data_IF_291801787865
#
_entry.id   IF_291801787865
#
_cell.length_a   1.000
_cell.length_b   1.000
_cell.length_c   1.000
_cell.angle_alpha   90.00
_cell.angle_beta   90.00
_cell.angle_gamma   90.00
#
_symmetry.space_group_name_H-M   'P 1'
#
loop_
_entity.id
_entity.type
_entity.pdbx_description
1 polymer ?
#
# COMPACT_ATOMS: atom_id res chain seq x y z
N UNK A 1 -0.68 -13.52 -27.04
CA UNK A 1 -1.45 -12.60 -25.98
C UNK A 1 -0.45 -13.00 -24.80
N UNK A 2 -0.48 -11.33 -24.09
CA UNK A 2 0.69 -11.11 -23.05
C UNK A 2 -0.28 -11.89 -21.70
N UNK A 3 0.57 -12.64 -20.90
CA UNK A 3 -0.37 -13.08 -19.96
C UNK A 3 0.25 -12.99 -18.40
N UNK A 4 -0.44 -13.08 -17.38
CA UNK A 4 0.64 -12.56 -16.15
C UNK A 4 1.06 -14.14 -16.00
N UNK A 5 2.15 -14.42 -15.07
CA UNK A 5 2.75 -15.78 -15.14
C UNK A 5 2.44 -16.24 -13.27
N UNK A 6 1.13 -15.69 -13.35
CA UNK A 6 0.56 -15.95 -11.79
C UNK A 6 0.63 -17.03 -11.09
N UNK A 7 1.18 -18.60 -11.64
CA UNK A 7 1.33 -19.38 -11.05
C UNK A 7 2.81 -19.45 -10.53
N UNK A 8 3.87 -18.65 -11.55
CA UNK A 8 5.50 -18.40 -11.37
C UNK A 8 5.39 -17.65 -10.19
N UNK A 9 4.76 -16.64 -10.03
CA UNK A 9 4.74 -15.76 -8.56
C UNK A 9 4.24 -16.97 -7.76
N UNK A 10 2.99 -17.45 -7.73
CA UNK A 10 2.63 -18.13 -6.17
C UNK A 10 3.64 -19.09 -5.95
N UNK A 11 4.56 -19.66 -6.41
CA UNK A 11 5.06 -20.81 -6.65
C UNK A 11 6.66 -19.97 -6.20
N UNK A 12 6.47 -18.58 -5.93
CA UNK A 12 7.81 -18.02 -5.73
C UNK A 12 9.12 -17.75 -6.96
N UNK A 13 8.50 -18.09 -7.77
CA UNK A 13 9.73 -18.25 -9.44
C UNK A 13 9.90 -16.73 -9.25
N UNK A 14 9.40 -15.71 -9.11
CA UNK A 14 8.70 -14.31 -9.57
C UNK A 14 8.74 -13.79 -8.10
N UNK A 15 9.66 -12.83 -7.75
CA UNK A 15 9.70 -12.25 -7.08
C UNK A 15 8.31 -11.08 -7.26
N UNK A 16 7.50 -9.92 -5.69
CA UNK A 16 6.67 -9.29 -5.98
C UNK A 16 6.64 -8.18 -6.79
N UNK A 17 8.00 -7.80 -7.06
CA UNK A 17 8.47 -6.42 -7.75
C UNK A 17 8.44 -6.73 -9.09
N UNK A 18 8.34 -8.04 -9.53
CA UNK A 18 8.56 -8.43 -11.08
C UNK A 18 7.06 -8.44 -11.18
N UNK A 19 6.91 -9.27 -10.18
CA UNK A 19 5.21 -9.91 -10.50
C UNK A 19 4.25 -8.03 -10.92
N UNK A 20 4.81 -7.19 -9.89
CA UNK A 20 3.68 -5.79 -9.67
C UNK A 20 4.22 -5.27 -10.79
N UNK A 21 5.48 -5.22 -11.34
CA UNK A 21 5.79 -4.39 -12.64
C UNK A 21 4.96 -4.85 -14.03
N UNK A 22 4.98 -6.31 -14.03
CA UNK A 22 4.04 -7.00 -15.05
C UNK A 22 2.65 -6.89 -15.03
N UNK A 23 2.01 -7.12 -13.76
CA UNK A 23 0.78 -6.40 -13.65
C UNK A 23 0.52 -4.94 -14.27
N UNK A 24 1.33 -4.30 -13.61
CA UNK A 24 0.98 -2.61 -14.06
C UNK A 24 0.78 -2.63 -15.34
N UNK A 25 2.27 -3.42 -16.26
CA UNK A 25 2.22 -3.09 -17.92
C UNK A 25 1.25 -3.34 -18.13
N UNK A 26 0.83 -5.14 -17.98
CA UNK A 26 -0.43 -5.62 -18.60
C UNK A 26 -1.74 -4.92 -18.57
N UNK A 27 -2.22 -4.53 -17.49
CA UNK A 27 -3.27 -3.65 -17.20
C UNK A 27 -3.39 -2.13 -18.11
N UNK A 28 -2.08 -1.63 -17.91
CA UNK A 28 -2.15 -0.48 -18.55
C UNK A 28 -1.65 -0.54 -19.89
N UNK A 29 -1.17 -1.72 -20.51
CA UNK A 29 -2.00 -1.91 -21.87
C UNK A 29 -3.19 -2.06 -22.43
N UNK A 30 -3.99 -2.77 -21.66
CA UNK A 30 -5.25 -3.02 -21.31
C UNK A 30 -6.41 -1.56 -21.87
N UNK A 31 -6.10 -0.81 -20.77
CA UNK A 31 -6.08 0.63 -20.82
C UNK A 31 -5.88 1.73 -21.75
N UNK A 32 -4.72 1.33 -22.18
CA UNK A 32 -4.15 2.39 -22.60
C UNK A 32 -3.33 1.67 -23.89
N UNK A 33 -3.57 1.06 -25.13
CA UNK A 33 -3.18 0.19 -26.01
C UNK A 33 -1.52 1.25 -26.34
N UNK A 34 -0.45 0.65 -26.27
CA UNK A 34 0.71 0.79 -27.38
C UNK A 34 1.10 -0.30 -27.59
N UNK A 35 1.26 -0.36 -28.87
CA UNK A 35 2.15 -1.44 -29.61
C UNK A 35 3.96 -1.30 -29.28
N UNK A 36 4.31 -0.44 -29.27
CA UNK A 36 5.71 -0.11 -28.60
C UNK A 36 6.14 -0.92 -27.69
N UNK A 37 5.28 -0.61 -26.51
CA UNK A 37 5.59 -0.83 -25.18
C UNK A 37 5.19 -2.78 -25.11
N UNK A 38 3.98 -2.88 -25.98
CA UNK A 38 3.64 -4.29 -25.98
C UNK A 38 4.42 -5.14 -26.48
N UNK A 39 5.14 -4.79 -27.95
CA UNK A 39 6.49 -5.33 -28.40
C UNK A 39 7.80 -5.62 -27.09
N UNK A 40 8.15 -4.57 -26.67
CA UNK A 40 8.71 -4.40 -25.73
C UNK A 40 8.91 -5.66 -24.51
N UNK A 41 7.64 -5.13 -23.97
CA UNK A 41 7.42 -6.48 -23.18
C UNK A 41 6.75 -7.90 -23.36
N UNK A 42 6.51 -7.89 -24.61
CA UNK A 42 6.50 -9.46 -25.18
C UNK A 42 8.09 -9.95 -25.38
N UNK A 43 9.24 -9.02 -25.32
CA UNK A 43 10.64 -8.98 -25.99
C UNK A 43 11.48 -9.39 -24.90
N UNK A 44 11.04 -8.91 -23.54
CA UNK A 44 11.90 -8.45 -22.20
C UNK A 44 12.10 -9.79 -21.24
N UNK A 45 13.17 -10.11 -21.28
CA UNK A 45 13.71 -10.83 -20.17
C UNK A 45 13.14 -10.20 -18.49
N UNK A 46 13.50 -9.10 -18.78
CA UNK A 46 13.32 -7.70 -17.28
C UNK A 46 12.47 -6.65 -17.58
N UNK A 47 11.43 -6.88 -16.97
CA UNK A 47 9.89 -6.14 -17.10
C UNK A 47 10.10 -4.59 -16.26
N UNK A 48 11.10 -4.79 -15.41
CA UNK A 48 11.35 -3.60 -14.31
C UNK A 48 12.22 -2.69 -15.45
N UNK A 49 12.68 -3.17 -16.60
CA UNK A 49 14.12 -1.92 -17.22
C UNK A 49 13.06 -1.38 -18.12
N UNK A 50 11.77 -1.44 -18.09
CA UNK A 50 10.61 -0.99 -19.23
C UNK A 50 10.08 0.06 -18.72
N UNK A 51 10.31 0.13 -17.41
CA UNK A 51 9.53 1.21 -16.58
C UNK A 51 10.43 2.35 -16.59
N UNK A 52 11.74 1.96 -16.83
CA UNK A 52 12.65 3.35 -17.10
C UNK A 52 12.64 3.85 -18.47
N UNK A 53 12.02 3.27 -19.60
CA UNK A 53 12.38 3.45 -20.58
C UNK A 53 10.92 3.89 -21.48
N UNK A 54 10.47 3.87 -20.69
CA UNK A 54 8.78 4.64 -20.82
C UNK A 54 8.24 5.28 -20.24
N UNK A 55 7.59 6.34 -20.51
CA UNK A 55 6.06 7.50 -20.42
C UNK A 55 5.00 6.49 -20.08
N UNK A 56 4.47 6.58 -18.96
CA UNK A 56 2.91 5.90 -18.90
C UNK A 56 1.81 6.87 -19.42
N UNK A 57 0.74 6.70 -20.35
CA UNK A 57 0.10 7.98 -20.19
C UNK A 57 -0.78 7.38 -18.54
N UNK A 58 -1.63 8.97 -18.20
CA UNK A 58 -2.25 8.91 -16.91
C UNK A 58 -2.02 8.13 -15.59
N UNK A 59 -0.64 8.11 -15.57
CA UNK A 59 0.19 7.63 -14.47
C UNK A 59 0.87 8.75 -13.43
N UNK A 60 0.56 8.91 -12.54
CA UNK A 60 1.24 9.85 -11.21
C UNK A 60 2.87 9.17 -11.76
N UNK A 61 3.83 10.31 -11.39
CA UNK A 61 5.28 10.45 -11.18
C UNK A 61 5.26 9.28 -10.22
N UNK A 62 4.79 9.80 -9.09
CA UNK A 62 4.73 8.96 -7.47
C UNK A 62 4.79 7.56 -7.63
N UNK A 63 3.62 7.56 -8.09
CA UNK A 63 3.29 6.11 -7.79
C UNK A 63 4.28 5.36 -9.14
N UNK A 64 4.90 5.85 -10.38
CA UNK A 64 5.75 5.05 -11.02
C UNK A 64 6.90 5.25 -10.36
N UNK A 65 7.59 6.11 -9.87
CA UNK A 65 8.78 6.01 -8.65
C UNK A 65 9.09 4.92 -7.80
N UNK A 66 7.51 4.61 -7.08
CA UNK A 66 7.30 3.81 -6.08
C UNK A 66 7.55 2.38 -6.83
N UNK A 67 7.02 1.84 -7.86
CA UNK A 67 7.16 0.97 -8.71
C UNK A 67 8.76 0.80 -9.15
N UNK A 68 9.16 1.95 -9.75
CA UNK A 68 11.01 1.60 -9.67
C UNK A 68 11.50 1.21 -8.36
N UNK A 69 11.41 2.03 -7.67
CA UNK A 69 12.28 1.72 -6.24
C UNK A 69 12.02 0.28 -5.54
N UNK A 70 10.84 -0.14 -5.45
CA UNK A 70 10.26 -1.72 -5.43
C UNK A 70 11.09 -2.07 -6.11
N UNK A 71 11.34 -2.45 -7.60
CA UNK A 71 12.13 -3.22 -8.38
C UNK A 71 13.68 -3.26 -8.65
N UNK A 72 13.94 -2.22 -7.81
CA UNK A 72 15.20 -1.82 -7.43
C UNK A 72 15.79 -2.57 -5.86
N UNK A 73 14.97 -3.00 -5.34
CA UNK A 73 15.16 -3.81 -4.07
C UNK A 73 14.69 -2.79 -2.97
N UNK A 74 14.90 -1.23 -3.30
CA UNK A 74 14.90 0.05 -2.50
C UNK A 74 13.52 0.11 -1.30
N UNK A 75 12.86 -0.29 -1.76
CA UNK A 75 11.17 0.06 -1.15
C UNK A 75 10.72 -0.94 -0.98
N UNK A 76 10.32 -1.21 0.37
CA UNK A 76 9.68 -2.74 1.01
C UNK A 76 8.33 -2.75 0.68
N UNK A 77 7.78 -3.37 0.16
CA UNK A 77 6.41 -3.86 -0.20
C UNK A 77 6.33 -5.00 -0.59
N UNK A 78 5.14 -5.70 -0.29
CA UNK A 78 4.18 -6.88 0.02
C UNK A 78 3.25 -6.65 -1.02
N UNK A 79 3.34 -7.69 -2.08
CA UNK A 79 2.46 -7.76 -2.98
C UNK A 79 1.28 -8.79 -2.64
N UNK A 80 0.13 -8.09 -2.91
CA UNK A 80 -1.32 -9.12 -2.11
C UNK A 80 -2.54 -9.20 -3.12
N UNK A 81 -3.00 -10.26 -3.08
CA UNK A 81 -4.01 -10.83 -4.10
C UNK A 81 -5.07 -10.39 -3.56
N UNK A 82 -5.51 -10.28 -1.99
CA UNK A 82 -6.40 -9.73 -1.69
C UNK A 82 -6.77 -8.07 -1.01
N UNK A 83 -8.11 -7.88 -0.14
CA UNK A 83 -8.03 -6.52 -0.01
C UNK A 83 -7.63 -6.70 1.81
N UNK A 84 -6.69 -6.51 2.35
CA UNK A 84 -6.68 -6.21 3.73
C UNK A 84 -7.27 -5.94 4.95
N UNK A 85 -7.63 -6.75 5.88
CA UNK A 85 -8.00 -5.58 6.81
C UNK A 85 -7.56 -4.91 7.47
N UNK A 86 -8.23 -3.88 8.25
CA UNK A 86 -7.28 -3.16 9.13
C UNK A 86 -6.17 -3.13 9.74
N UNK A 87 -6.20 -4.83 10.80
CA UNK A 87 -5.18 -4.98 11.29
C UNK A 87 -4.21 -5.80 11.06
N UNK A 88 -4.30 -6.03 9.49
CA UNK A 88 -3.34 -7.14 8.58
C UNK A 88 -2.54 -5.95 8.01
N UNK A 89 -3.50 -4.68 7.41
CA UNK A 89 -2.40 -3.49 7.51
C UNK A 89 -1.53 -2.75 8.57
N UNK A 90 -1.94 -2.94 9.73
CA UNK A 90 -1.49 -2.46 10.89
C UNK A 90 -0.44 -3.12 10.85
N UNK A 91 -0.59 -4.76 10.90
CA UNK A 91 0.51 -5.36 11.38
C UNK A 91 1.77 -5.37 9.95
N UNK A 92 1.22 -5.01 9.32
CA UNK A 92 2.41 -4.70 8.04
C UNK A 92 3.06 -3.38 7.85
N UNK A 93 2.31 -2.31 8.19
CA UNK A 93 2.57 -0.67 8.62
C UNK A 93 3.88 -0.73 9.79
N UNK A 94 3.37 -1.40 10.90
CA UNK A 94 4.25 -1.92 11.95
C UNK A 94 5.66 -2.72 11.84
N UNK A 95 5.89 -3.24 10.59
CA UNK A 95 7.40 -3.67 9.95
C UNK A 95 8.02 -2.50 9.28
N UNK A 96 7.31 -1.19 8.93
CA UNK A 96 8.13 -0.33 7.77
C UNK A 96 7.88 -1.38 6.35
N UNK A 97 6.49 -2.22 6.06
CA UNK A 97 5.74 -2.99 4.86
C UNK A 97 4.83 -2.01 4.68
N UNK A 98 4.65 -1.91 3.25
CA UNK A 98 3.38 -1.05 2.68
C UNK A 98 2.62 -2.78 1.59
N UNK A 99 1.95 -2.52 1.70
CA UNK A 99 1.12 -3.55 0.51
C UNK A 99 0.55 -3.04 -0.31
N UNK A 100 0.86 -4.01 -1.48
CA UNK A 100 0.08 -3.57 -2.74
C UNK A 100 -1.00 -4.15 -3.46
N UNK A 101 -2.14 -3.92 -3.24
CA UNK A 101 -3.25 -5.15 -4.06
C UNK A 101 -3.31 -5.35 -5.09
N UNK A 102 -2.98 -6.58 -5.93
CA UNK A 102 -3.04 -7.00 -7.26
C UNK A 102 -4.57 -7.90 -7.31
N UNK A 103 -5.62 -6.60 -7.85
CA UNK A 103 -6.73 -8.05 -8.10
C UNK A 103 -6.87 -7.89 -9.52
N UNK A 104 -6.61 -9.12 -9.66
CA UNK A 104 -6.82 -9.63 -11.32
C UNK A 104 -8.58 -9.37 -11.76
N UNK A 105 -8.30 -8.60 -12.87
CA UNK A 105 -10.18 -8.35 -13.64
C UNK A 105 -9.70 -8.81 -14.71
N UNK A 106 -11.36 -9.59 -15.32
CA UNK A 106 -11.31 -9.51 -16.36
C UNK A 106 -12.17 -8.36 -17.61
N UNK A 107 -12.84 -7.35 -17.12
CA UNK A 107 -12.92 -6.75 -17.56
C UNK A 107 -13.26 -5.46 -16.32
N UNK A 108 -12.62 -4.35 -16.32
CA UNK A 108 -12.40 -2.90 -14.79
C UNK A 108 -13.53 -2.97 -14.69
N UNK A 109 -13.48 -3.09 -13.75
CA UNK A 109 -15.06 -2.82 -12.89
C UNK A 109 -14.27 -2.23 -11.32
N UNK A 110 -14.82 -1.59 -10.56
CA UNK A 110 -14.84 -0.51 -9.74
C UNK A 110 -14.21 -1.45 -8.39
N UNK A 111 -13.38 -0.85 -7.71
CA UNK A 111 -12.89 -1.55 -6.59
C UNK A 111 -12.81 -0.79 -5.16
N UNK A 112 -13.88 -0.63 -4.31
CA UNK A 112 -14.24 0.47 -3.62
C UNK A 112 -14.27 1.72 -4.02
N UNK A 113 -13.50 2.55 -3.83
CA UNK A 113 -13.50 3.78 -4.41
C UNK A 113 -12.61 4.66 -5.52
N UNK A 114 -12.29 3.11 -5.84
CA UNK A 114 -11.69 3.81 -7.57
C UNK A 114 -11.74 2.54 -8.45
N UNK A 115 -11.56 3.38 -9.46
CA UNK A 115 -12.69 3.21 -11.09
C UNK A 115 -12.20 1.53 -11.10
N UNK A 116 -11.08 0.79 -11.01
CA UNK A 116 -10.82 -0.20 -11.61
C UNK A 116 -9.35 -1.06 -10.94
N UNK A 117 -8.90 -1.64 -11.19
CA UNK A 117 -8.13 -2.69 -10.09
C UNK A 117 -6.18 -2.02 -11.00
N UNK A 118 -6.30 -1.40 -11.99
CA UNK A 118 -4.96 -0.13 -11.66
C UNK A 118 -5.17 0.94 -11.87
N UNK A 119 -6.48 1.52 -10.99
CA UNK A 119 -6.09 2.70 -10.66
C UNK A 119 -5.89 2.47 -8.90
N UNK A 120 -6.40 1.51 -8.46
CA UNK A 120 -6.61 0.77 -6.93
C UNK A 120 -5.24 0.58 -6.70
N UNK A 121 -4.36 -0.35 -8.04
CA UNK A 121 -2.98 -0.42 -7.59
C UNK A 121 -1.60 0.79 -7.59
N UNK A 122 -2.42 1.70 -8.82
CA UNK A 122 -1.17 2.47 -8.85
C UNK A 122 -1.68 3.66 -7.31
N UNK A 123 -3.12 4.01 -6.84
CA UNK A 123 -3.12 4.39 -5.60
C UNK A 123 -2.47 3.53 -4.26
N UNK A 124 -2.02 2.16 -4.15
CA UNK A 124 -1.54 1.79 -3.08
C UNK A 124 0.10 2.45 -3.20
N UNK A 125 0.64 2.39 -4.66
CA UNK A 125 1.54 2.47 -4.90
C UNK A 125 2.35 4.03 -4.68
N UNK A 126 1.30 4.99 -4.80
CA UNK A 126 0.91 6.45 -3.94
C UNK A 126 1.46 6.43 -2.90
N UNK A 127 0.39 5.86 -1.99
CA UNK A 127 0.83 5.42 -0.48
C UNK A 127 2.19 5.32 -0.25
N UNK A 128 2.51 4.17 -1.08
CA UNK A 128 3.86 3.63 -1.07
C UNK A 128 5.38 4.64 -0.60
N UNK A 129 5.12 5.19 -1.92
CA UNK A 129 5.92 7.19 -2.09
C UNK A 129 5.73 7.61 -0.71
N UNK A 130 4.46 8.06 -0.56
CA UNK A 130 4.36 9.26 0.45
C UNK A 130 5.11 8.70 2.00
N UNK A 131 4.99 7.24 2.29
CA UNK A 131 5.78 6.49 3.18
C UNK A 131 7.30 6.57 3.02
N UNK A 132 7.98 6.27 2.10
CA UNK A 132 9.23 6.11 1.91
C UNK A 132 10.01 6.71 1.48
N UNK A 133 9.49 8.20 0.73
CA UNK A 133 10.47 9.62 0.06
C UNK A 133 11.07 10.11 1.18
N UNK A 134 10.33 10.56 2.06
CA UNK A 134 10.57 11.01 3.55
C UNK A 134 11.38 9.59 4.78
N UNK A 135 12.48 9.55 4.63
CA UNK A 135 12.96 8.77 5.95
C UNK A 135 12.62 9.33 7.98
N UNK A 136 12.54 10.75 7.70
CA UNK A 136 11.93 10.91 8.71
C UNK A 136 11.01 10.81 8.83
N UNK A 137 9.30 11.12 8.29
CA UNK A 137 8.41 10.74 8.36
C UNK A 137 8.24 9.54 8.05
N UNK A 138 8.76 8.75 7.69
CA UNK A 138 8.89 7.08 7.77
C UNK A 138 8.92 6.72 9.20
N UNK A 139 10.08 7.14 10.27
CA UNK A 139 10.54 6.72 11.15
C UNK A 139 9.26 7.29 11.83
N UNK A 140 8.86 8.27 11.93
CA UNK A 140 7.51 8.65 12.57
C UNK A 140 5.90 7.91 12.21
N UNK A 141 6.16 7.41 11.12
CA UNK A 141 5.04 6.71 10.94
C UNK A 141 5.13 4.84 11.40
N UNK A 142 6.76 4.53 11.28
CA UNK A 142 6.87 3.17 12.20
C UNK A 142 6.32 3.37 13.52
N UNK A 143 7.18 4.37 14.40
CA UNK A 143 7.45 4.33 15.73
C UNK A 143 5.37 4.59 16.24
N UNK A 144 4.92 4.95 15.46
CA UNK A 144 3.31 5.37 15.08
C UNK A 144 2.58 4.02 15.37
N UNK A 145 2.36 3.33 14.45
CA UNK A 145 1.91 1.97 14.17
C UNK A 145 2.21 0.62 14.66
N UNK A 146 3.87 0.76 15.50
CA UNK A 146 4.39 0.23 16.34
C UNK A 146 3.58 0.47 17.66
N UNK A 147 3.79 0.85 18.51
CA UNK A 147 2.75 1.61 19.00
C UNK A 147 1.19 1.29 19.41
N UNK A 148 0.37 1.88 18.45
CA UNK A 148 -0.59 1.29 18.02
C UNK A 148 -0.82 -0.10 18.32
N UNK A 149 -0.23 -0.66 17.62
CA UNK A 149 0.26 -2.59 17.61
C UNK A 149 -0.14 -2.95 19.04
N UNK A 150 1.06 -2.20 19.71
CA UNK A 150 1.09 -2.88 20.67
C UNK A 150 0.65 -2.45 21.79
N UNK A 151 -0.36 -1.33 21.75
CA UNK A 151 -1.52 -1.18 22.67
C UNK A 151 -2.56 -1.66 23.02
N UNK A 152 -2.74 -2.95 21.58
CA UNK A 152 -3.61 -3.83 21.77
C UNK A 152 -3.21 -5.50 22.42
N UNK A 153 -1.87 -5.50 22.86
CA UNK A 153 -1.50 -6.43 23.93
C UNK A 153 -1.89 -6.22 25.17
N UNK A 154 -1.76 -4.77 25.52
CA UNK A 154 -1.90 -4.09 27.02
C UNK A 154 -3.45 -4.02 27.09
N UNK A 155 -4.29 -4.43 26.33
CA UNK A 155 -5.56 -4.11 26.95
C UNK A 155 -6.32 -2.75 26.63
N UNK A 156 -5.43 -1.72 26.20
CA UNK A 156 -5.73 -0.41 26.62
C UNK A 156 -6.82 -0.16 25.59
N UNK A 157 -7.38 -0.54 24.92
CA UNK A 157 -8.84 -0.07 24.27
C UNK A 157 -9.94 -1.40 24.89
N UNK A 158 -9.99 -1.67 25.72
CA UNK A 158 -11.13 -2.62 26.28
C UNK A 158 -12.04 -1.98 26.90
N UNK A 159 -11.74 -0.78 27.29
CA UNK A 159 -12.87 0.34 27.66
C UNK A 159 -13.57 0.60 26.22
N UNK A 160 -13.28 1.06 25.31
CA UNK A 160 -14.00 1.11 24.45
C UNK A 160 -14.88 -0.16 23.37
N UNK A 161 -14.70 -1.31 24.11
CA UNK A 161 -15.30 -2.63 23.57
C UNK A 161 -16.78 -2.56 23.11
N UNK A 162 -17.40 -2.40 22.05
CA UNK A 162 -18.75 -2.58 21.92
C UNK A 162 -19.14 -1.10 21.65
N UNK A 163 -17.97 -0.54 21.84
CA UNK A 163 -18.64 1.48 20.83
C UNK A 163 -18.42 1.34 19.29
N UNK A 164 -19.32 0.41 18.80
CA UNK A 164 -19.22 0.68 17.07
C UNK A 164 -18.57 1.54 16.46
N UNK A 165 -18.57 3.42 16.86
CA UNK A 165 -17.92 4.61 16.41
C UNK A 165 -16.75 4.69 16.53
N UNK A 166 -16.36 4.35 17.75
CA UNK A 166 -15.02 4.26 18.30
C UNK A 166 -13.72 2.92 17.04
N UNK A 167 -14.56 1.75 16.88
CA UNK A 167 -14.37 1.07 16.30
C UNK A 167 -13.60 0.70 14.75
N UNK A 168 -14.90 2.20 14.26
CA UNK A 168 -14.99 2.48 13.05
C UNK A 168 -14.07 3.39 12.53
N UNK A 169 -13.70 3.97 13.72
CA UNK A 169 -12.59 5.36 13.29
C UNK A 169 -11.47 4.95 14.04
N UNK A 170 -10.96 3.50 14.48
CA UNK A 170 -9.98 3.08 14.79
C UNK A 170 -9.88 2.40 13.73
N UNK A 171 -10.06 1.76 13.02
CA UNK A 171 -10.37 0.59 12.06
C UNK A 171 -10.00 1.67 10.95
N UNK A 172 -10.82 2.76 10.39
CA UNK A 172 -9.92 3.62 9.52
C UNK A 172 -8.38 4.09 9.73
N UNK A 173 -8.55 4.67 11.27
CA UNK A 173 -7.35 5.00 11.38
C UNK A 173 -5.75 4.57 11.04
N UNK A 174 -6.35 2.45 11.42
CA UNK A 174 -5.23 2.06 11.54
C UNK A 174 -5.08 1.24 10.11
N UNK A 175 -6.00 1.42 8.97
CA UNK A 175 -6.25 1.32 7.82
C UNK A 175 -6.06 2.15 6.39
N UNK A 176 -5.50 3.30 7.41
CA UNK A 176 -5.05 4.86 6.48
C UNK A 176 -3.07 4.68 6.31
N UNK A 177 -3.27 4.85 5.21
CA UNK A 177 -1.40 5.08 4.76
C UNK A 177 -0.91 5.90 4.24
N UNK A 178 -2.04 7.01 5.32
CA UNK A 178 -1.58 8.80 4.75
C UNK A 178 -1.54 9.23 5.54
N UNK A 179 -0.25 10.17 5.64
CA UNK A 179 -0.25 11.56 6.77
C UNK A 179 0.22 11.37 7.61
N UNK A 180 1.29 12.55 7.70
CA UNK A 180 1.86 13.29 8.99
C UNK A 180 1.24 12.62 10.51
N UNK A 181 2.44 12.41 11.50
CA UNK A 181 2.12 11.60 12.53
C UNK A 181 0.93 12.90 13.54
N UNK A 182 1.30 14.22 13.65
CA UNK A 182 0.21 15.22 13.60
C UNK A 182 -1.50 14.44 13.76
N UNK A 183 -1.50 14.43 12.22
CA UNK A 183 -2.99 13.66 11.55
C UNK A 183 -3.34 12.76 12.49
N UNK A 184 -2.39 11.50 12.75
CA UNK A 184 -2.61 10.76 13.45
C UNK A 184 -3.42 10.72 15.08
N UNK A 185 -2.65 11.44 15.38
CA UNK A 185 -2.55 11.93 17.30
C UNK A 185 -3.74 13.04 17.73
N UNK A 186 -4.35 14.41 16.35
CA UNK A 186 -5.44 14.63 16.47
C UNK A 186 -6.43 13.43 16.39
N UNK A 187 -6.66 12.94 15.40
CA UNK A 187 -7.47 11.76 15.00
C UNK A 187 -7.99 10.87 16.31
N UNK A 188 -6.68 10.12 16.78
CA UNK A 188 -6.65 9.58 18.28
C UNK A 188 -7.32 10.75 19.14
N UNK A 189 -6.95 11.71 19.04
CA UNK A 189 -7.59 12.63 20.49
C UNK A 189 -9.07 13.01 20.39
N UNK A 190 -9.36 13.08 19.17
CA UNK A 190 -11.24 12.85 18.55
C UNK A 190 -11.43 11.91 18.79
N UNK A 191 -11.23 10.80 19.20
CA UNK A 191 -12.09 9.10 19.65
C UNK A 191 -11.74 8.91 20.67
N UNK A 192 -11.07 9.54 21.88
CA UNK A 192 -10.64 8.84 23.02
C UNK A 192 -11.19 9.86 24.32
N UNK A 193 -11.22 9.78 25.74
CA UNK A 193 -11.22 10.46 26.50
C UNK A 193 -10.32 11.34 27.21
N UNK A 194 -10.28 12.55 27.16
CA UNK A 194 -9.05 13.28 28.13
C UNK A 194 -7.90 12.76 28.57
N UNK A 195 -8.31 11.66 29.84
CA UNK A 195 -7.86 10.86 30.73
C UNK A 195 -6.81 10.05 29.61
N UNK A 196 -7.27 9.52 28.72
CA UNK A 196 -6.65 8.28 27.87
C UNK A 196 -5.31 9.01 27.04
N UNK A 197 -6.32 10.42 26.32
CA UNK A 197 -4.68 11.22 25.69
C UNK A 197 -3.81 11.45 26.34
N UNK A 198 -3.45 11.43 27.81
CA UNK A 198 -2.37 11.11 28.54
C UNK A 198 -1.33 10.27 28.07
N UNK A 199 -1.93 9.33 28.24
CA UNK A 199 -1.39 8.21 27.93
C UNK A 199 -0.89 7.97 26.42
N UNK A 200 -1.81 8.60 25.73
CA UNK A 200 -1.07 8.52 24.30
C UNK A 200 0.08 9.44 24.19
N UNK A 201 -0.13 10.61 25.34
CA UNK A 201 1.06 11.62 25.45
C UNK A 201 2.50 10.99 25.44
N UNK A 202 2.31 9.76 26.66
CA UNK A 202 3.26 9.23 27.46
C UNK A 202 3.84 7.97 26.42
N UNK A 203 3.15 7.43 25.74
CA UNK A 203 3.41 6.38 24.75
C UNK A 203 4.41 6.66 23.55
N UNK A 204 3.67 7.98 22.91
CA UNK A 204 4.06 8.81 21.58
C UNK A 204 5.11 9.45 21.64
N UNK A 205 5.40 9.99 22.84
CA UNK A 205 6.90 10.94 22.81
C UNK A 205 7.87 10.11 22.70
#
# INVERSE_FOLDING_TARGET
MIELKLNEWENGNIDDASMAASFFIYYHLKKYPNKKIERAFAESENVSELLQQFVFKKVRSKALEALKKWCLGEWDFKLVTTILTPFEVLSLQAQGIRPVTMKIQKEFQPILHKEDCLEFFIHDLEHGYMFFHDEELKVMQLKFFKEIKDSFTLDFWNKYNGDKRFEYRLHYLISDMNTHLEHYKSYLYAMIDAEDQKYVDYIFE
#
